data_IF_441406486499
#
_entry.id   IF_441406486499
#
_cell.length_a   1.000
_cell.length_b   1.000
_cell.length_c   1.000
_cell.angle_alpha   90.00
_cell.angle_beta   90.00
_cell.angle_gamma   90.00
#
_symmetry.space_group_name_H-M   'P 1'
#
loop_
_entity.id
_entity.type
_entity.pdbx_description
1 polymer ?
#
# COMPACT_ATOMS: atom_id res chain seq x y z
N UNK A 1 31.51 -28.87 58.10
CA UNK A 1 30.71 -29.10 56.92
C UNK A 1 30.65 -27.50 56.25
N UNK A 2 31.30 -27.93 54.59
CA UNK A 2 31.64 -27.08 54.15
C UNK A 2 30.44 -26.63 53.16
N UNK A 3 29.63 -25.88 52.88
CA UNK A 3 28.45 -25.25 51.95
C UNK A 3 29.05 -24.77 50.51
N UNK A 4 29.31 -25.53 49.50
CA UNK A 4 29.43 -25.11 48.55
C UNK A 4 28.11 -24.76 47.66
N UNK A 5 28.59 -23.09 47.58
CA UNK A 5 27.73 -22.34 46.36
C UNK A 5 27.81 -22.51 45.52
N UNK A 6 27.22 -23.28 44.48
CA UNK A 6 27.04 -23.35 43.08
C UNK A 6 26.38 -22.33 42.62
N UNK A 7 27.40 -21.14 42.04
CA UNK A 7 26.83 -19.87 41.24
C UNK A 7 26.48 -20.53 39.70
N UNK A 8 24.98 -21.00 40.21
CA UNK A 8 24.62 -20.69 38.24
C UNK A 8 25.00 -19.32 37.65
N UNK A 9 25.79 -19.80 36.93
CA UNK A 9 26.14 -18.74 35.77
C UNK A 9 25.11 -18.41 34.82
N UNK A 10 24.81 -17.46 34.78
CA UNK A 10 23.68 -16.92 33.62
C UNK A 10 23.95 -17.72 32.41
N UNK A 11 23.67 -17.93 31.47
CA UNK A 11 24.08 -17.83 29.84
C UNK A 11 24.25 -16.83 29.39
N UNK A 12 25.84 -16.74 28.83
CA UNK A 12 26.12 -15.28 28.43
C UNK A 12 25.18 -14.55 27.56
N UNK A 13 24.73 -13.91 27.24
CA UNK A 13 23.73 -13.00 26.20
C UNK A 13 24.64 -13.08 24.96
N UNK A 14 24.49 -13.37 23.77
CA UNK A 14 24.86 -13.70 22.38
C UNK A 14 25.12 -12.36 22.00
N UNK A 15 26.88 -12.18 21.77
CA UNK A 15 27.48 -10.94 21.19
C UNK A 15 26.27 -10.27 20.72
N UNK A 16 25.77 -8.91 20.80
CA UNK A 16 24.95 -8.37 19.63
C UNK A 16 25.66 -8.34 18.16
N UNK A 17 24.98 -9.12 17.35
CA UNK A 17 25.77 -9.13 15.69
C UNK A 17 25.68 -7.51 15.39
N UNK A 18 26.69 -7.41 14.55
CA UNK A 18 26.80 -5.93 13.42
C UNK A 18 26.67 -6.58 12.53
N UNK A 19 25.06 -5.89 12.06
CA UNK A 19 24.33 -6.09 10.80
C UNK A 19 24.50 -5.42 10.19
N UNK A 20 25.26 -4.34 10.21
CA UNK A 20 26.36 -3.32 8.85
C UNK A 20 27.15 -4.55 8.19
N UNK A 21 27.77 -5.02 9.29
CA UNK A 21 29.21 -6.11 8.71
C UNK A 21 29.06 -7.60 8.13
N UNK A 22 27.46 -7.90 8.80
CA UNK A 22 26.99 -8.89 8.69
C UNK A 22 27.04 -9.69 7.70
N UNK A 23 27.06 -11.23 7.40
CA UNK A 23 26.75 -11.91 6.19
C UNK A 23 24.98 -12.60 6.33
N UNK A 24 24.48 -12.33 5.55
CA UNK A 24 23.25 -13.13 5.61
C UNK A 24 23.02 -14.20 6.80
N UNK A 25 23.90 -15.60 6.68
CA UNK A 25 24.13 -16.36 7.40
C UNK A 25 24.36 -16.03 8.67
N UNK A 26 25.14 -15.39 8.94
CA UNK A 26 24.83 -14.69 10.50
C UNK A 26 23.54 -13.81 10.65
N UNK A 27 23.00 -13.29 9.92
CA UNK A 27 22.18 -12.60 10.38
C UNK A 27 20.62 -13.80 10.18
N UNK A 28 20.89 -14.61 9.71
CA UNK A 28 19.44 -15.79 9.84
C UNK A 28 19.78 -16.03 11.05
N UNK A 29 21.11 -16.79 11.29
CA UNK A 29 21.63 -17.38 12.90
C UNK A 29 21.09 -16.47 14.06
N UNK A 30 21.39 -15.25 13.63
CA UNK A 30 20.89 -14.07 15.15
C UNK A 30 19.25 -13.90 15.25
N UNK A 31 18.43 -14.30 14.21
CA UNK A 31 17.17 -14.38 14.22
C UNK A 31 16.38 -15.33 14.46
N UNK A 32 16.87 -16.65 14.28
CA UNK A 32 16.23 -18.05 15.52
C UNK A 32 15.67 -17.25 17.02
N UNK A 33 14.52 -17.74 16.94
CA UNK A 33 14.08 -18.06 18.56
C UNK A 33 13.52 -16.44 18.55
N UNK A 34 13.88 -15.41 17.75
CA UNK A 34 13.18 -14.09 17.80
C UNK A 34 11.70 -14.17 18.15
N UNK A 35 11.17 -13.04 18.17
CA UNK A 35 9.38 -12.72 18.33
C UNK A 35 9.81 -11.25 16.99
N UNK A 36 9.20 -11.17 16.10
CA UNK A 36 9.15 -10.12 14.90
C UNK A 36 7.85 -9.50 15.26
N UNK A 37 7.19 -8.27 15.59
CA UNK A 37 6.15 -7.55 15.27
C UNK A 37 6.15 -6.86 14.03
N UNK A 38 5.03 -7.22 13.82
CA UNK A 38 4.35 -6.41 12.14
C UNK A 38 3.30 -5.88 12.65
N UNK A 39 3.89 -3.91 12.20
CA UNK A 39 2.40 -3.15 12.44
C UNK A 39 1.98 -2.88 11.31
N UNK A 40 0.52 -2.66 10.73
CA UNK A 40 0.19 -2.06 9.31
C UNK A 40 -1.22 -1.68 9.60
N UNK A 41 -1.98 -1.43 8.37
CA UNK A 41 -3.26 -1.05 9.02
C UNK A 41 -4.42 -2.55 9.39
N UNK A 42 -4.78 -2.31 10.04
CA UNK A 42 -5.86 -3.19 11.04
C UNK A 42 -7.33 -3.53 10.10
N UNK A 43 -7.81 -2.67 8.91
CA UNK A 43 -8.93 -3.26 8.40
C UNK A 43 -9.48 -3.71 8.00
N UNK A 44 -8.05 -4.67 7.07
CA UNK A 44 -7.92 -5.60 6.06
C UNK A 44 -8.09 -7.31 6.82
N UNK A 45 -9.05 -7.85 7.19
CA UNK A 45 -8.87 -8.87 7.94
C UNK A 45 -8.49 -9.86 7.46
N UNK A 46 -8.62 -10.22 6.19
CA UNK A 46 -7.78 -11.00 4.75
C UNK A 46 -6.49 -11.40 4.91
N UNK A 47 -5.71 -9.74 4.79
CA UNK A 47 -3.99 -9.59 4.85
C UNK A 47 -3.66 -10.08 6.67
N UNK A 48 -4.72 -9.50 7.34
CA UNK A 48 -4.29 -9.70 8.62
C UNK A 48 -4.06 -11.04 8.59
N UNK A 49 -5.35 -12.03 8.57
CA UNK A 49 -5.21 -13.79 8.75
C UNK A 49 -4.57 -14.02 7.98
N UNK A 50 -3.73 -13.67 6.71
CA UNK A 50 -2.64 -14.10 6.14
C UNK A 50 -1.29 -14.14 6.52
N UNK A 51 -1.25 -13.10 7.32
CA UNK A 51 0.22 -12.66 8.14
C UNK A 51 -0.19 -13.48 9.34
N UNK A 52 -0.86 -13.66 10.06
CA UNK A 52 -0.95 -14.46 11.07
C UNK A 52 -0.82 -16.22 11.04
N UNK A 53 -1.20 -16.24 9.73
CA UNK A 53 -1.38 -18.03 9.50
C UNK A 53 -0.28 -18.75 8.70
N UNK A 54 -0.17 -18.16 7.38
CA UNK A 54 0.45 -18.48 6.25
C UNK A 54 1.71 -18.26 5.98
N UNK A 55 2.32 -16.54 6.81
CA UNK A 55 3.11 -16.17 7.32
C UNK A 55 3.91 -16.10 8.19
N UNK A 56 3.20 -16.31 9.28
CA UNK A 56 3.65 -16.96 10.73
C UNK A 56 4.31 -18.22 10.60
N UNK A 57 3.66 -19.00 9.88
CA UNK A 57 3.95 -20.57 10.06
C UNK A 57 4.91 -20.89 9.01
N UNK A 58 4.96 -20.20 8.29
CA UNK A 58 6.04 -20.10 7.28
C UNK A 58 7.29 -19.79 7.66
N UNK A 59 7.48 -18.51 9.01
CA UNK A 59 8.29 -18.03 9.50
C UNK A 59 9.08 -19.30 10.59
N UNK A 60 7.87 -19.51 11.58
CA UNK A 60 7.96 -20.47 13.02
C UNK A 60 8.44 -21.97 12.03
N UNK A 61 8.52 -22.30 10.68
CA UNK A 61 8.49 -24.09 10.16
C UNK A 61 10.07 -23.88 9.63
N UNK A 62 10.50 -22.37 9.49
CA UNK A 62 11.47 -22.30 8.33
C UNK A 62 12.71 -21.20 9.15
N UNK A 63 12.20 -20.36 10.21
CA UNK A 63 13.27 -19.80 10.46
C UNK A 63 13.32 -19.95 11.99
N UNK A 64 12.13 -20.29 12.81
CA UNK A 64 12.04 -20.67 14.11
C UNK A 64 11.65 -19.00 14.42
N UNK A 65 11.05 -18.20 13.73
CA UNK A 65 10.40 -16.67 13.87
C UNK A 65 9.21 -16.84 14.58
N UNK A 66 8.93 -16.22 15.26
CA UNK A 66 7.55 -15.97 15.78
C UNK A 66 6.63 -14.41 15.12
N UNK A 67 5.90 -14.47 14.32
CA UNK A 67 5.66 -13.36 14.21
C UNK A 67 4.20 -12.81 14.99
N UNK A 68 4.08 -11.24 15.42
CA UNK A 68 3.07 -10.90 15.77
C UNK A 68 2.72 -9.45 14.90
N UNK A 69 1.13 -9.87 14.91
CA UNK A 69 0.76 -8.87 14.21
C UNK A 69 -0.36 -7.77 14.61
N UNK A 70 0.53 -6.16 14.50
CA UNK A 70 -0.44 -5.73 15.37
C UNK A 70 -1.13 -4.90 13.92
N UNK A 71 -2.71 -4.50 14.11
CA UNK A 71 -3.44 -3.68 13.52
C UNK A 71 -3.30 -2.18 13.92
N UNK A 72 -2.36 -1.07 13.30
CA UNK A 72 -2.69 0.35 13.58
C UNK A 72 -2.86 1.19 12.73
N UNK A 73 -3.51 2.22 13.07
CA UNK A 73 -3.17 3.52 11.38
C UNK A 73 -1.88 3.69 11.82
N UNK A 74 -1.25 4.23 10.64
CA UNK A 74 -0.18 4.70 10.06
C UNK A 74 0.31 6.14 10.61
N UNK A 75 -0.64 7.07 11.17
CA UNK A 75 -0.24 8.05 11.70
C UNK A 75 -0.26 7.87 13.47
N UNK A 76 -0.82 6.69 13.77
CA UNK A 76 -0.60 6.38 15.49
C UNK A 76 0.44 5.81 15.23
N UNK A 77 1.09 5.14 14.27
CA UNK A 77 2.52 4.34 14.55
C UNK A 77 3.70 5.20 14.16
N UNK A 78 3.44 6.14 13.28
CA UNK A 78 4.62 7.44 13.36
C UNK A 78 4.56 8.17 14.89
N UNK A 79 3.30 8.63 15.12
CA UNK A 79 3.35 9.32 15.96
C UNK A 79 4.00 8.38 17.64
N UNK A 80 3.74 7.36 17.66
CA UNK A 80 4.45 6.15 18.81
C UNK A 80 6.09 6.11 18.26
N UNK A 81 6.69 5.87 17.12
CA UNK A 81 8.00 6.14 16.50
C UNK A 81 8.67 7.47 16.86
N UNK A 82 7.64 8.42 17.16
CA UNK A 82 8.24 9.77 17.31
C UNK A 82 8.41 10.42 18.78
N UNK A 83 7.73 9.66 19.39
CA UNK A 83 7.26 9.70 20.66
C UNK A 83 8.54 9.09 21.49
N UNK A 84 8.91 7.65 20.69
CA UNK A 84 9.70 6.94 20.87
C UNK A 84 11.52 7.52 21.03
N UNK A 85 11.18 7.87 19.88
CA UNK A 85 12.60 8.70 19.56
C UNK A 85 12.81 10.29 20.03
N UNK A 86 11.86 10.62 20.46
CA UNK A 86 11.83 11.63 21.43
C UNK A 86 12.22 11.39 23.18
N UNK A 87 12.07 10.67 23.27
CA UNK A 87 11.81 9.49 24.41
C UNK A 87 13.75 8.63 24.97
N UNK A 88 14.77 8.99 23.63
CA UNK A 88 15.54 8.49 23.51
C UNK A 88 15.38 6.59 23.77
N UNK A 89 14.42 6.50 23.19
CA UNK A 89 14.55 4.87 23.25
C UNK A 89 15.30 4.16 22.63
N UNK A 90 15.81 2.94 23.03
CA UNK A 90 16.72 2.08 22.52
C UNK A 90 16.09 1.21 22.34
N UNK A 91 15.29 0.37 22.96
CA UNK A 91 14.97 -0.97 22.04
C UNK A 91 13.06 -0.39 22.04
N UNK A 92 12.38 -0.38 21.16
CA UNK A 92 10.99 0.08 20.80
C UNK A 92 10.16 -0.54 20.72
N UNK A 93 8.50 -0.98 20.75
CA UNK A 93 7.99 -2.57 20.39
C UNK A 93 7.63 -2.64 19.04
N UNK A 94 8.12 -1.68 18.19
CA UNK A 94 7.80 -2.29 16.57
C UNK A 94 8.87 -2.77 15.59
N UNK A 95 8.97 -3.47 15.41
CA UNK A 95 10.13 -4.17 14.17
C UNK A 95 9.70 -4.32 13.00
N UNK A 96 8.68 -4.28 12.47
CA UNK A 96 8.36 -4.05 10.79
C UNK A 96 7.00 -2.93 10.44
N UNK A 97 7.02 -2.57 9.72
CA UNK A 97 5.89 -1.44 9.61
C UNK A 97 5.58 -1.72 8.26
N UNK A 98 4.58 -1.70 7.90
CA UNK A 98 3.72 -1.52 6.09
C UNK A 98 3.37 -0.28 5.79
N UNK A 99 4.07 -0.07 5.11
CA UNK A 99 4.37 1.81 4.80
C UNK A 99 4.31 1.76 3.03
N UNK A 100 3.84 3.36 2.96
CA UNK A 100 4.65 3.70 1.52
C UNK A 100 4.43 5.12 1.47
N UNK A 101 4.74 5.78 0.39
CA UNK A 101 4.08 7.27 -0.26
C UNK A 101 4.66 8.32 0.98
N UNK A 102 4.03 9.45 1.28
CA UNK A 102 4.37 10.55 2.15
C UNK A 102 4.50 9.94 3.42
N UNK A 103 4.13 8.96 3.73
CA UNK A 103 4.81 8.42 5.40
C UNK A 103 5.69 7.80 5.20
N UNK A 104 6.29 7.31 4.05
CA UNK A 104 7.82 6.21 4.64
C UNK A 104 8.39 7.96 4.34
N UNK A 105 8.46 8.76 3.21
CA UNK A 105 9.20 9.97 2.92
C UNK A 105 9.00 10.59 4.50
N UNK A 106 8.13 10.88 5.18
CA UNK A 106 8.07 11.47 6.33
C UNK A 106 8.85 10.92 7.45
N UNK A 107 8.59 9.42 7.48
CA UNK A 107 9.35 8.87 8.64
C UNK A 107 10.83 8.56 7.96
N UNK A 108 11.02 8.73 7.07
CA UNK A 108 12.82 8.44 6.36
C UNK A 108 13.66 10.18 6.98
N UNK A 109 12.92 11.14 6.26
CA UNK A 109 13.25 12.59 6.89
C UNK A 109 13.50 12.40 8.25
N UNK A 110 12.49 12.08 8.79
CA UNK A 110 12.16 12.12 10.65
C UNK A 110 12.94 10.97 11.60
N UNK A 111 14.27 10.19 10.72
CA UNK A 111 14.99 9.21 10.83
C UNK A 111 14.33 8.09 12.06
N UNK A 112 13.14 7.65 11.44
CA UNK A 112 12.21 6.80 12.11
C UNK A 112 12.55 5.46 11.76
N UNK A 113 13.40 5.51 10.64
CA UNK A 113 13.46 3.73 10.25
C UNK A 113 14.77 3.47 10.01
N UNK A 114 15.44 2.29 10.34
CA UNK A 114 16.37 1.81 10.39
C UNK A 114 17.07 1.01 9.06
N UNK A 115 17.70 1.48 7.98
CA UNK A 115 18.26 0.95 6.68
C UNK A 115 19.90 2.00 6.60
N UNK A 116 20.28 1.45 5.33
CA UNK A 116 19.54 0.89 4.61
C UNK A 116 20.02 -0.83 5.14
N UNK A 117 18.73 -1.96 4.30
CA UNK A 117 19.20 -2.94 4.71
C UNK A 117 18.77 -4.27 3.57
N UNK A 118 18.13 -3.73 2.48
CA UNK A 118 17.85 -4.36 1.29
C UNK A 118 18.65 -4.92 0.20
N UNK A 119 19.86 -4.31 0.55
CA UNK A 119 21.30 -5.11 -0.76
C UNK A 119 21.59 -6.11 0.07
N UNK A 120 21.11 -6.57 1.80
CA UNK A 120 21.40 -7.75 2.55
C UNK A 120 20.41 -8.90 2.38
N UNK A 121 19.27 -8.57 1.23
CA UNK A 121 18.26 -9.72 1.51
C UNK A 121 18.72 -10.34 0.21
N UNK A 122 18.92 -12.10 0.32
CA UNK A 122 18.94 -12.86 -0.62
C UNK A 122 17.86 -12.79 -1.97
N UNK A 123 16.48 -12.73 -1.77
CA UNK A 123 15.58 -12.61 -2.15
C UNK A 123 14.78 -11.09 -3.19
N UNK A 124 15.54 -10.05 -2.67
CA UNK A 124 15.97 -8.89 -3.44
C UNK A 124 16.44 -9.08 -4.28
N UNK A 125 17.73 -9.67 -4.55
CA UNK A 125 18.64 -9.73 -5.21
C UNK A 125 18.10 -11.22 -6.51
N UNK A 126 17.54 -11.68 -5.79
CA UNK A 126 17.05 -13.49 -6.90
C UNK A 126 15.43 -12.99 -7.83
N UNK A 127 14.89 -12.49 -7.06
CA UNK A 127 13.54 -12.17 -7.49
C UNK A 127 13.20 -10.62 -8.16
N UNK A 128 13.27 -9.69 -7.31
CA UNK A 128 13.08 -8.92 -7.37
C UNK A 128 14.03 -7.77 -8.34
N UNK A 129 13.18 -6.65 -9.69
CA UNK A 129 13.77 -5.74 -10.50
C UNK A 129 14.64 -4.58 -9.51
N UNK A 130 15.55 -4.89 -9.26
CA UNK A 130 16.34 -3.89 -8.57
C UNK A 130 16.61 -2.45 -9.27
N UNK A 131 16.20 -2.39 -10.82
CA UNK A 131 15.92 -1.34 -11.62
C UNK A 131 15.09 -0.58 -11.90
N UNK A 132 14.06 -1.54 -11.37
CA UNK A 132 12.41 -1.20 -11.60
C UNK A 132 12.43 0.05 -10.69
N UNK A 133 11.96 1.38 -11.46
CA UNK A 133 11.68 2.70 -10.85
C UNK A 133 10.93 2.49 -9.26
N UNK A 134 9.93 1.97 -9.55
CA UNK A 134 8.89 1.22 -7.36
C UNK A 134 9.75 0.83 -7.05
N UNK A 135 10.81 0.14 -7.26
CA UNK A 135 12.08 -0.07 -6.17
C UNK A 135 13.41 0.66 -5.57
N UNK A 136 13.05 1.56 -6.64
CA UNK A 136 14.67 2.64 -6.28
C UNK A 136 13.59 3.89 -6.29
N UNK A 137 12.40 4.09 -6.10
CA UNK A 137 11.77 5.55 -5.20
C UNK A 137 10.36 5.01 -5.23
N UNK A 138 9.84 5.28 -3.72
CA UNK A 138 7.98 5.63 -3.28
C UNK A 138 7.85 7.07 -3.96
N UNK A 139 6.59 6.84 -3.86
CA UNK A 139 5.74 8.02 -4.46
C UNK A 139 6.91 9.40 -5.31
N UNK A 140 7.97 8.92 -5.85
CA UNK A 140 9.04 9.85 -6.82
C UNK A 140 10.30 10.40 -5.58
N UNK A 141 10.12 9.79 -4.33
CA UNK A 141 10.83 9.92 -3.31
C UNK A 141 11.93 8.78 -3.45
N UNK A 142 13.29 9.02 -2.98
CA UNK A 142 14.44 7.64 -3.32
C UNK A 142 13.96 6.83 -1.86
N UNK A 143 14.03 5.79 -2.52
CA UNK A 143 14.18 4.46 -1.16
C UNK A 143 15.32 4.28 -0.55
N UNK A 144 16.49 4.31 -1.05
CA UNK A 144 17.86 4.48 -0.82
C UNK A 144 18.19 2.92 0.43
N UNK A 145 17.46 2.09 -0.21
CA UNK A 145 17.39 0.36 1.24
C UNK A 145 17.13 0.43 2.10
N UNK A 146 15.72 1.43 2.15
CA UNK A 146 14.96 1.40 3.79
C UNK A 146 13.97 1.01 3.74
N UNK A 147 13.29 0.87 2.79
CA UNK A 147 12.08 0.14 2.49
C UNK A 147 12.49 -1.46 1.00
N UNK A 148 11.52 -2.00 1.76
CA UNK A 148 11.63 -3.49 0.62
C UNK A 148 10.35 -3.93 0.08
N UNK A 149 9.74 -4.23 -1.30
CA UNK A 149 8.52 -4.02 -2.33
C UNK A 149 7.75 -5.25 -0.99
N UNK A 150 6.11 -4.93 -0.79
CA UNK A 150 5.52 -6.10 -0.23
C UNK A 150 4.44 -6.51 -1.46
N UNK A 151 3.99 -5.88 -2.53
CA UNK A 151 2.58 -6.17 -3.05
C UNK A 151 2.32 -5.09 -4.06
N UNK A 152 2.14 -5.18 -5.05
CA UNK A 152 1.78 -3.56 -6.03
C UNK A 152 0.56 -3.75 -6.20
N UNK A 153 0.08 -2.39 -5.99
CA UNK A 153 -1.64 -1.54 -5.89
C UNK A 153 -2.08 -0.90 -7.14
N UNK A 154 -3.09 -0.85 -7.88
CA UNK A 154 -3.42 0.42 -8.67
C UNK A 154 -4.59 0.44 -8.46
N UNK A 155 -5.24 1.26 -8.99
CA UNK A 155 -6.53 2.32 -8.23
C UNK A 155 -7.43 1.47 -9.45
N UNK A 156 -8.58 1.49 -9.15
CA UNK A 156 -9.27 0.96 -10.24
C UNK A 156 -10.61 1.88 -10.15
N UNK A 157 -11.79 1.81 -10.67
CA UNK A 157 -13.45 1.91 -10.66
C UNK A 157 -13.96 0.40 -10.92
N UNK A 158 -14.79 0.73 -10.06
CA UNK A 158 -16.18 -0.96 -10.42
C UNK A 158 -17.30 -0.29 -10.27
N UNK A 159 -18.32 -0.95 -11.37
CA UNK A 159 -19.79 -0.29 -11.66
C UNK A 159 -20.53 -1.85 -11.43
N UNK A 160 -21.63 -2.04 -11.10
CA UNK A 160 -22.44 -2.85 -11.49
C UNK A 160 -23.15 -2.94 -13.21
N UNK A 161 -22.42 -3.65 -13.88
CA UNK A 161 -22.78 -3.55 -15.38
C UNK A 161 -24.74 -4.19 -15.94
N UNK A 162 -25.07 -4.42 -14.61
CA UNK A 162 -26.67 -4.69 -15.30
C UNK A 162 -27.44 -3.24 -14.83
N UNK A 163 -26.79 -2.72 -14.09
CA UNK A 163 -27.47 -1.01 -13.72
C UNK A 163 -26.70 -0.34 -14.87
N UNK A 164 -25.54 -0.23 -14.76
CA UNK A 164 -24.21 0.76 -15.69
C UNK A 164 -23.73 0.34 -16.84
N UNK A 165 -24.33 -0.11 -18.00
CA UNK A 165 -23.99 -1.08 -18.95
C UNK A 165 -22.72 -0.69 -19.59
N UNK A 166 -22.43 0.70 -19.49
CA UNK A 166 -21.22 1.22 -20.13
C UNK A 166 -20.38 2.08 -19.00
N UNK A 167 -19.72 1.60 -19.17
CA UNK A 167 -18.41 2.22 -17.64
C UNK A 167 -17.53 3.31 -18.41
N UNK A 168 -17.79 4.53 -18.48
CA UNK A 168 -16.68 5.37 -18.58
C UNK A 168 -15.65 5.58 -18.60
N UNK A 169 -14.52 5.59 -19.91
CA UNK A 169 -13.23 5.34 -20.53
C UNK A 169 -12.31 6.95 -19.87
N UNK A 170 -12.55 7.37 -19.92
CA UNK A 170 -11.86 9.03 -20.03
C UNK A 170 -13.08 9.94 -18.80
N UNK A 171 -11.81 11.16 -18.05
CA UNK A 171 -12.73 11.79 -17.42
C UNK A 171 -14.09 12.81 -17.85
N UNK A 172 -14.17 12.80 -19.17
CA UNK A 172 -14.84 13.25 -19.63
C UNK A 172 -16.49 12.63 -19.98
N UNK A 173 -16.18 11.71 -20.31
CA UNK A 173 -17.19 10.26 -20.07
C UNK A 173 -17.92 10.10 -18.75
N UNK A 174 -16.63 10.43 -17.76
CA UNK A 174 -17.02 10.12 -16.30
C UNK A 174 -18.11 11.12 -15.87
N UNK A 175 -17.48 11.87 -16.33
CA UNK A 175 -19.18 13.28 -15.68
C UNK A 175 -19.98 13.17 -16.55
N UNK A 176 -19.98 12.73 -17.79
CA UNK A 176 -21.76 12.34 -18.06
C UNK A 176 -22.10 11.48 -17.68
N UNK A 177 -21.45 10.03 -17.33
CA UNK A 177 -21.65 9.12 -16.56
C UNK A 177 -22.48 9.86 -14.84
N UNK A 178 -21.90 10.51 -14.06
CA UNK A 178 -22.44 11.13 -13.12
C UNK A 178 -23.30 11.71 -13.57
N UNK A 179 -23.84 13.13 -14.32
CA UNK A 179 -24.75 13.58 -14.99
C UNK A 179 -26.13 12.58 -15.23
N UNK A 180 -25.60 11.38 -15.56
CA UNK A 180 -26.49 10.18 -15.89
C UNK A 180 -27.44 9.22 -14.70
N UNK A 181 -26.42 9.42 -13.98
CA UNK A 181 -26.94 8.59 -12.62
C UNK A 181 -26.79 9.96 -11.75
N UNK A 182 -27.09 10.76 -11.78
CA UNK A 182 -27.22 11.67 -10.69
C UNK A 182 -27.62 11.32 -8.70
N UNK A 183 -26.15 11.90 -8.49
CA UNK A 183 -26.53 11.68 -7.05
C UNK A 183 -26.28 9.89 -6.12
N UNK A 184 -26.36 9.14 -7.43
CA UNK A 184 -25.39 7.89 -7.05
C UNK A 184 -23.66 7.28 -7.52
N UNK A 185 -22.95 8.28 -7.55
CA UNK A 185 -21.66 8.25 -7.79
C UNK A 185 -20.95 9.18 -6.64
N UNK A 186 -19.78 8.85 -6.10
CA UNK A 186 -19.14 9.43 -5.34
C UNK A 186 -17.58 8.88 -5.07
N UNK A 187 -16.46 9.47 -4.11
CA UNK A 187 -15.50 9.05 -4.08
C UNK A 187 -15.32 9.43 -2.52
N UNK A 188 -14.31 8.96 -1.57
CA UNK A 188 -14.05 9.00 -0.43
C UNK A 188 -13.66 10.78 -0.02
N UNK A 189 -13.93 11.22 0.86
CA UNK A 189 -13.32 12.61 1.27
C UNK A 189 -12.06 12.42 1.57
N UNK A 190 -10.65 13.58 1.06
CA UNK A 190 -9.84 13.27 1.39
C UNK A 190 -9.33 13.96 2.75
N UNK A 191 -8.11 13.10 4.11
CA UNK A 191 -6.93 12.74 3.43
C UNK A 191 -7.27 11.10 3.16
N UNK A 192 -8.69 10.21 2.82
CA UNK A 192 -8.83 8.67 2.52
C UNK A 192 -7.51 8.32 1.40
N UNK A 193 -7.38 7.49 1.58
CA UNK A 193 -6.10 7.18 0.43
C UNK A 193 -6.66 6.94 -0.71
N UNK A 194 -7.37 6.06 -1.17
CA UNK A 194 -8.02 5.75 -2.31
C UNK A 194 -8.96 7.24 -2.47
N UNK A 195 -9.68 8.48 -2.08
CA UNK A 195 -9.88 9.51 -1.99
C UNK A 195 -9.28 10.45 -2.64
N UNK A 196 -7.54 10.49 -2.14
CA UNK A 196 -6.48 11.30 -2.79
C UNK A 196 -6.31 10.72 -4.10
N UNK A 197 -6.21 9.45 -4.06
CA UNK A 197 -5.72 8.71 -5.46
C UNK A 197 -6.64 9.34 -6.51
N UNK A 198 -7.78 9.27 -6.08
CA UNK A 198 -8.45 9.38 -7.47
C UNK A 198 -8.93 10.89 -7.97
N UNK A 199 -8.41 11.85 -6.70
CA UNK A 199 -8.48 13.40 -7.27
C UNK A 199 -6.89 13.47 -7.98
N UNK A 200 -5.99 12.62 -7.64
CA UNK A 200 -4.47 12.75 -7.83
C UNK A 200 -4.55 11.82 -9.62
N UNK A 201 -5.89 11.18 -9.68
CA UNK A 201 -6.23 10.28 -11.13
C UNK A 201 -6.14 11.33 -12.20
N UNK A 202 -8.04 11.76 -11.54
CA UNK A 202 -8.31 12.70 -12.28
C UNK A 202 -7.36 14.19 -12.45
N UNK A 203 -6.42 14.47 -11.83
CA UNK A 203 -5.37 15.48 -11.94
C UNK A 203 -4.11 15.35 -13.46
N UNK A 204 -4.13 13.71 -13.07
CA UNK A 204 -3.06 13.10 -14.29
C UNK A 204 -3.76 13.01 -15.86
N UNK A 205 -5.21 12.35 -15.62
CA UNK A 205 -6.22 12.44 -16.92
C UNK A 205 -6.61 14.02 -17.32
N UNK A 206 -6.83 14.88 -16.25
CA UNK A 206 -6.90 16.48 -16.98
C UNK A 206 -5.54 17.26 -17.62
N UNK A 207 -4.78 16.61 -16.84
CA UNK A 207 -3.36 18.02 -16.93
C UNK A 207 -2.05 17.46 -17.71
N UNK A 208 -2.58 15.72 -17.08
CA UNK A 208 -1.31 14.88 -18.00
C UNK A 208 0.04 14.46 -16.47
N UNK A 209 0.53 13.54 -16.28
CA UNK A 209 1.19 12.70 -15.30
C UNK A 209 2.48 13.92 -15.43
N UNK A 210 3.09 13.58 -16.33
CA UNK A 210 4.90 13.94 -16.29
C UNK A 210 5.49 14.86 -15.96
N UNK A 211 4.37 16.47 -15.67
CA UNK A 211 4.91 17.45 -15.65
C UNK A 211 4.87 17.52 -13.60
N UNK A 212 4.17 16.55 -13.36
CA UNK A 212 4.39 16.84 -11.92
C UNK A 212 5.81 15.49 -10.84
N UNK A 213 6.54 15.05 -11.92
CA UNK A 213 7.43 14.13 -11.51
C UNK A 213 8.42 15.11 -10.95
N UNK A 214 8.29 16.28 -11.30
CA UNK A 214 9.36 16.54 -10.81
C UNK A 214 9.36 18.41 -10.34
N UNK A 215 8.00 18.47 -9.94
CA UNK A 215 7.38 19.65 -9.15
C UNK A 215 7.78 19.77 -8.37
N UNK A 216 7.90 21.63 -8.07
CA UNK A 216 8.34 22.13 -6.76
C UNK A 216 7.11 21.68 -6.03
N UNK A 217 7.15 21.54 -4.65
CA UNK A 217 6.14 21.65 -3.71
C UNK A 217 5.67 22.96 -3.08
N UNK A 218 5.59 23.80 -3.89
CA UNK A 218 4.90 25.10 -3.87
C UNK A 218 3.33 25.03 -3.85
N UNK A 219 2.77 25.80 -3.30
CA UNK A 219 1.19 25.78 -3.15
C UNK A 219 0.67 26.31 -4.66
N UNK A 220 1.32 27.55 -4.90
CA UNK A 220 1.13 28.13 -5.92
C UNK A 220 1.17 27.79 -7.04
N UNK A 221 1.92 27.19 -6.98
CA UNK A 221 2.56 26.35 -8.68
C UNK A 221 1.69 25.28 -8.70
N UNK A 222 1.56 24.58 -7.67
CA UNK A 222 0.78 23.06 -7.65
C UNK A 222 -0.61 23.48 -7.86
N UNK A 223 -1.31 24.75 -7.50
CA UNK A 223 -2.54 25.02 -7.75
C UNK A 223 -2.83 25.55 -9.38
N UNK A 224 -1.83 26.32 -9.66
CA UNK A 224 -1.96 26.62 -10.95
C UNK A 224 -2.02 25.83 -11.93
N UNK A 225 -1.05 24.31 -11.98
CA UNK A 225 -0.81 22.92 -12.27
C UNK A 225 -2.20 22.43 -12.54
N UNK A 226 -2.58 22.15 -11.21
CA UNK A 226 -3.68 21.55 -11.17
C UNK A 226 -5.39 22.21 -11.48
N UNK A 227 -5.70 23.80 -11.91
CA UNK A 227 -6.24 24.45 -11.67
C UNK A 227 -7.57 23.52 -13.50
N UNK A 228 -7.15 23.01 -14.20
CA UNK A 228 -8.06 21.86 -14.87
C UNK A 228 -8.79 21.20 -13.87
N UNK A 229 -8.52 20.38 -13.40
CA UNK A 229 -8.73 19.25 -12.52
C UNK A 229 -9.75 20.18 -11.07
N UNK A 230 -9.52 21.26 -10.89
CA UNK A 230 -10.03 22.10 -9.63
C UNK A 230 -11.82 22.38 -10.35
N UNK A 231 -11.43 23.05 -11.45
CA UNK A 231 -12.64 23.22 -12.67
C UNK A 231 -13.26 21.62 -12.63
N UNK A 232 -13.02 21.02 -13.44
CA UNK A 232 -13.81 19.55 -13.46
C UNK A 232 -14.59 18.97 -12.62
N UNK A 233 -13.48 18.80 -10.90
CA UNK A 233 -14.48 18.60 -9.74
C UNK A 233 -15.36 19.46 -9.34
N UNK A 234 -15.04 20.83 -9.60
CA UNK A 234 -16.69 21.99 -9.36
C UNK A 234 -17.60 21.27 -10.27
N UNK A 235 -17.34 21.40 -11.38
CA UNK A 235 -18.54 21.11 -12.42
C UNK A 235 -19.07 19.92 -12.04
N UNK A 236 -17.98 18.58 -11.72
CA UNK A 236 -18.44 17.06 -11.59
C UNK A 236 -20.04 17.29 -9.98
N UNK A 237 -19.15 17.96 -9.33
CA UNK A 237 -19.89 18.00 -7.70
C UNK A 237 -21.49 17.90 -7.41
N UNK A 238 -21.81 18.96 -8.37
CA UNK A 238 -23.63 19.17 -8.60
C UNK A 238 -24.25 17.63 -8.91
N UNK A 239 -23.86 16.91 -9.39
CA UNK A 239 -24.09 15.41 -9.95
C UNK A 239 -23.59 14.35 -9.35
N UNK A 240 -22.48 14.46 -8.07
CA UNK A 240 -22.04 13.49 -7.26
C UNK A 240 -23.59 13.00 -5.84
N UNK A 241 -23.45 12.38 -5.29
CA UNK A 241 -23.98 11.91 -3.89
C UNK A 241 -23.99 13.00 -2.98
N UNK A 242 -25.25 13.30 -2.61
CA UNK A 242 -25.18 14.56 -1.79
C UNK A 242 -25.22 15.54 -2.36
N UNK A 243 -24.75 16.26 -4.06
CA UNK A 243 -24.59 17.21 -4.31
C UNK A 243 -22.94 17.82 -4.55
N UNK A 244 -22.39 16.32 -3.95
CA UNK A 244 -20.82 16.75 -3.65
C UNK A 244 -20.77 17.98 -2.52
N UNK A 245 -21.80 18.08 -1.59
CA UNK A 245 -21.72 19.24 -0.37
C UNK A 245 -20.92 18.63 0.74
N UNK A 246 -20.98 17.05 0.79
CA UNK A 246 -20.19 16.29 1.74
C UNK A 246 -19.92 14.89 1.39
N UNK A 247 -18.73 14.01 1.38
CA UNK A 247 -18.16 12.84 0.78
C UNK A 247 -18.21 11.82 2.23
N UNK A 248 -18.14 10.58 1.84
CA UNK A 248 -18.30 9.72 2.82
C UNK A 248 -16.84 10.17 3.57
N UNK A 249 -16.31 9.45 4.56
CA UNK A 249 -14.82 9.53 5.64
C UNK A 249 -14.56 8.68 4.68
N UNK A 250 -14.60 7.64 4.27
CA UNK A 250 -13.52 6.34 4.12
C UNK A 250 -14.11 5.86 2.55
N UNK A 251 -13.46 4.69 2.33
CA UNK A 251 -13.26 4.12 1.02
C UNK A 251 -14.24 2.85 1.71
N UNK A 252 -14.06 2.61 2.69
CA UNK A 252 -14.75 1.25 3.19
C UNK A 252 -16.39 1.80 3.23
N UNK A 253 -16.67 3.11 3.47
CA UNK A 253 -17.76 3.73 3.83
C UNK A 253 -18.49 3.69 2.16
N UNK A 254 -17.67 4.26 1.35
CA UNK A 254 -17.97 4.03 -0.32
C UNK A 254 -18.70 2.61 -1.04
N UNK A 255 -17.82 1.83 -0.61
CA UNK A 255 -17.91 0.20 -0.63
C UNK A 255 -19.15 -0.06 0.20
N UNK A 256 -19.22 -0.25 1.36
CA UNK A 256 -20.74 -0.55 1.60
C UNK A 256 -22.27 0.48 1.09
N UNK A 257 -21.89 1.52 0.47
CA UNK A 257 -22.68 2.43 -0.23
C UNK A 257 -23.43 1.43 -1.54
N UNK A 258 -22.13 1.07 -2.06
CA UNK A 258 -22.41 0.62 -3.48
C UNK A 258 -22.50 -0.77 -3.45
N UNK A 259 -22.57 -1.50 -2.20
CA UNK A 259 -23.37 -2.65 -1.78
C UNK A 259 -24.56 -2.77 -1.60
N UNK A 260 -25.06 -1.75 -0.77
CA UNK A 260 -26.76 -1.79 -0.70
C UNK A 260 -27.21 -1.05 -2.00
N UNK A 261 -26.30 -0.74 -3.19
CA UNK A 261 -27.33 0.10 -4.12
C UNK A 261 -27.71 1.23 -4.00
N UNK A 262 -26.62 2.14 -3.18
CA UNK A 262 -27.11 2.98 -3.30
C UNK A 262 -26.41 4.36 -3.89
N UNK A 263 -25.15 3.55 -4.14
CA UNK A 263 -24.26 3.79 -5.52
C UNK A 263 -24.14 2.90 -6.61
N UNK A 264 -23.88 3.03 -7.75
CA UNK A 264 -24.09 2.51 -8.93
C UNK A 264 -22.26 2.52 -9.11
N UNK A 265 -21.31 2.71 -8.95
CA UNK A 265 -20.10 3.17 -8.66
C UNK A 265 -19.69 3.18 -7.73
N UNK A 266 -18.06 2.13 -7.49
CA UNK A 266 -17.56 3.02 -6.82
C UNK A 266 -15.71 2.47 -6.76
N UNK A 267 -14.88 2.34 -6.35
CA UNK A 267 -13.03 2.41 -6.46
C UNK A 267 -12.95 1.69 -5.31
N UNK A 268 -11.57 1.27 -5.74
CA UNK A 268 -10.38 0.60 -4.59
C UNK A 268 -9.07 0.90 -5.50
N UNK A 269 -8.25 0.70 -4.67
CA UNK A 269 -6.59 1.13 -4.44
C UNK A 269 -6.71 -0.32 -4.67
N UNK A 270 -7.32 -1.29 -4.35
CA UNK A 270 -6.71 -3.13 -4.68
C UNK A 270 -7.51 -3.05 -5.69
N UNK A 271 -6.72 -3.86 -6.89
CA UNK A 271 -7.14 -3.85 -8.55
C UNK A 271 -7.71 -5.15 -8.59
N UNK A 272 -8.35 -5.94 -7.40
CA UNK A 272 -8.90 -6.91 -7.72
C UNK A 272 -10.23 -6.80 -6.66
N UNK A 273 -10.56 -5.82 -6.14
CA UNK A 273 -11.63 -5.53 -5.07
C UNK A 273 -13.15 -6.25 -5.66
N UNK A 274 -13.31 -5.92 -6.54
CA UNK A 274 -14.71 -6.82 -6.98
C UNK A 274 -14.81 -8.16 -7.18
N UNK A 275 -13.88 -8.54 -7.57
CA UNK A 275 -14.09 -9.99 -7.35
C UNK A 275 -13.85 -10.62 -6.13
N UNK A 276 -13.14 -10.18 -5.40
CA UNK A 276 -13.01 -10.45 -3.75
C UNK A 276 -14.39 -9.99 -2.86
N UNK A 277 -15.20 -8.80 -3.61
CA UNK A 277 -17.23 -8.47 -3.01
C UNK A 277 -17.72 -9.25 -3.69
N UNK A 278 -17.47 -9.95 -4.83
CA UNK A 278 -18.35 -10.88 -5.59
C UNK A 278 -18.30 -12.26 -4.93
N UNK A 279 -16.83 -12.62 -4.62
CA UNK A 279 -17.07 -14.42 -4.22
C UNK A 279 -17.00 -13.99 -2.40
N UNK A 280 -17.38 -13.24 -1.62
CA UNK A 280 -18.07 -12.77 -0.85
C UNK A 280 -19.46 -12.81 -0.96
N UNK A 281 -20.26 -12.44 -1.55
CA UNK A 281 -21.43 -12.43 -1.87
C UNK A 281 -22.35 -10.84 -1.75
N UNK A 282 -20.75 -9.86 -1.54
CA UNK A 282 -21.20 -8.42 -0.94
C UNK A 282 -21.54 -7.99 -2.43
N UNK A 283 -21.00 -8.01 -3.81
CA UNK A 283 -21.09 -7.65 -4.94
C UNK A 283 -21.74 -8.35 -5.50
N UNK A 284 -22.65 -8.13 -6.91
CA UNK A 284 -23.45 -8.79 -8.00
C UNK A 284 -22.68 -9.35 -8.49
N UNK A 285 -22.93 -10.53 -9.03
CA UNK A 285 -21.97 -11.00 -10.21
C UNK A 285 -22.35 -10.03 -11.45
N UNK A 286 -22.48 -9.21 -11.69
CA UNK A 286 -22.61 -8.02 -12.65
C UNK A 286 -21.56 -7.16 -12.38
N UNK A 287 -21.08 -7.33 -10.76
CA UNK A 287 -20.31 -6.01 -11.06
C UNK A 287 -18.51 -6.24 -12.10
N UNK A 288 -18.32 -5.40 -12.58
CA UNK A 288 -17.17 -5.33 -13.62
C UNK A 288 -15.92 -3.74 -13.25
N UNK A 289 -14.90 -4.25 -12.81
CA UNK A 289 -13.81 -3.11 -12.96
C UNK A 289 -13.45 -2.58 -13.90
N UNK A 290 -13.26 -1.46 -13.99
CA UNK A 290 -12.94 -0.62 -15.19
C UNK A 290 -11.55 0.46 -14.81
N UNK A 291 -10.96 0.70 -15.72
CA UNK A 291 -9.79 1.42 -15.77
C UNK A 291 -9.90 2.84 -16.38
N UNK A 292 -9.74 4.02 -16.44
CA UNK A 292 -9.44 4.90 -17.91
C UNK A 292 -8.57 4.60 -18.80
N UNK A 293 -8.92 4.98 -20.38
CA UNK A 293 -7.36 5.11 -21.17
C UNK A 293 -6.49 5.26 -21.18
N UNK A 294 -6.15 6.61 -20.67
CA UNK A 294 -5.18 6.68 -20.03
C UNK A 294 -3.84 6.32 -19.02
N UNK A 295 -4.99 5.31 -18.30
CA UNK A 295 -4.31 4.97 -17.18
C UNK A 295 -4.98 5.46 -15.54
N UNK A 296 -4.41 4.18 -14.55
CA UNK A 296 -4.71 4.94 -13.45
C UNK A 296 -3.25 4.88 -12.43
N UNK A 297 -3.88 5.60 -11.31
CA UNK A 297 -2.20 5.54 -10.32
C UNK A 297 -1.94 4.25 -9.64
N UNK A 298 -0.52 3.77 -9.83
CA UNK A 298 -0.77 2.33 -8.95
C UNK A 298 0.95 2.99 -8.52
N UNK A 299 0.71 2.23 -7.18
CA UNK A 299 2.03 2.06 -6.53
C UNK A 299 2.64 0.41 -5.90
N UNK A 300 3.96 0.47 -5.45
CA UNK A 300 3.81 -0.90 -4.68
C UNK A 300 3.42 -0.36 -3.17
N UNK A 301 2.92 -1.19 -2.61
CA UNK A 301 3.44 -0.78 -0.51
C UNK A 301 4.77 -1.70 0.13
N UNK A 302 5.26 -0.97 0.73
CA UNK A 302 6.55 -1.87 1.11
C UNK A 302 6.60 -2.03 2.66
N UNK A 303 7.68 -2.66 3.45
CA UNK A 303 7.83 -2.90 4.31
C UNK A 303 9.28 -2.59 5.07
N UNK A 304 8.94 -1.28 6.04
CA UNK A 304 10.34 -0.99 6.74
C UNK A 304 10.77 -1.23 7.89
N UNK A 305 11.70 -0.82 8.40
CA UNK A 305 12.25 -1.63 9.68
C UNK A 305 12.15 -0.65 10.91
N UNK A 306 12.03 -0.52 11.84
CA UNK A 306 11.61 0.61 12.49
C UNK A 306 12.96 0.97 13.07
N UNK A 307 13.64 2.65 13.46
CA UNK A 307 14.73 2.72 13.75
C UNK A 307 15.59 2.26 15.25
N UNK A 308 14.46 1.89 16.25
CA UNK A 308 14.84 1.22 17.52
C UNK A 308 13.63 -0.44 17.39
N UNK A 309 13.63 -0.95 16.75
CA UNK A 309 13.21 -2.32 16.84
C UNK A 309 14.43 -2.90 17.16
N UNK A 310 13.97 -4.07 18.75
CA UNK A 310 15.03 -5.13 18.94
C UNK A 310 15.44 -5.88 18.92
N UNK A 311 14.18 -6.14 17.18
CA UNK A 311 14.43 -7.42 16.70
C UNK A 311 14.94 -7.41 14.72
N UNK A 312 16.10 -6.23 14.63
CA UNK A 312 16.33 -6.02 13.25
C UNK A 312 16.44 -7.16 12.22
N UNK A 313 17.32 -8.77 12.97
CA UNK A 313 17.97 -9.07 12.22
C UNK A 313 16.57 -10.25 11.97
N UNK A 314 15.38 -10.24 12.74
CA UNK A 314 14.66 -11.20 12.75
C UNK A 314 13.54 -10.72 11.51
N UNK A 315 13.29 -9.13 11.77
CA UNK A 315 12.87 -8.13 11.14
C UNK A 315 13.62 -8.41 9.58
N UNK A 316 14.36 -8.77 9.48
CA UNK A 316 15.20 -8.89 7.87
C UNK A 316 15.21 -10.11 7.24
N UNK A 317 15.12 -11.18 8.42
CA UNK A 317 14.80 -12.47 7.67
C UNK A 317 13.28 -12.44 7.53
N UNK A 318 12.17 -11.88 8.00
CA UNK A 318 10.84 -12.25 8.38
C UNK A 318 10.28 -11.21 6.60
N UNK A 319 10.86 -10.01 6.46
CA UNK A 319 10.68 -9.15 5.27
C UNK A 319 11.56 -10.07 3.93
N UNK A 320 12.85 -10.65 3.79
CA UNK A 320 13.50 -11.29 2.89
C UNK A 320 12.38 -12.72 2.83
N UNK A 321 11.46 -13.44 3.57
CA UNK A 321 10.92 -14.56 3.09
C UNK A 321 9.66 -14.32 2.43
N UNK A 322 9.00 -12.90 2.82
CA UNK A 322 8.14 -12.51 2.58
C UNK A 322 7.62 -11.86 0.58
N UNK A 323 9.37 -11.90 0.20
CA UNK A 323 9.94 -11.63 -0.85
C UNK A 323 10.23 -13.14 -1.83
N UNK A 324 10.05 -14.29 -1.02
CA UNK A 324 9.85 -15.66 -1.53
C UNK A 324 9.03 -15.79 -2.93
N UNK A 325 9.30 -16.56 -3.70
CA UNK A 325 8.15 -17.08 -4.73
C UNK A 325 7.31 -17.80 -3.94
N UNK A 326 7.34 -18.52 -2.95
CA UNK A 326 6.14 -19.31 -2.08
C UNK A 326 5.30 -18.48 -1.38
N UNK A 327 5.52 -17.30 -0.71
CA UNK A 327 4.63 -16.54 -0.01
C UNK A 327 4.34 -15.47 -0.89
N UNK A 328 5.03 -15.27 -2.13
CA UNK A 328 4.25 -14.12 -2.63
C UNK A 328 2.78 -14.92 -3.78
N UNK A 329 3.31 -16.01 -4.13
CA UNK A 329 2.28 -17.24 -4.86
C UNK A 329 1.05 -17.12 -3.92
N UNK A 330 1.47 -16.96 -2.37
CA UNK A 330 0.29 -17.58 -1.48
C UNK A 330 -0.72 -16.11 -1.39
N UNK A 331 0.48 -15.01 -1.15
CA UNK A 331 -0.25 -13.69 -1.23
C UNK A 331 -1.32 -13.25 -2.56
N UNK A 332 -0.74 -13.59 -3.61
CA UNK A 332 -1.34 -13.36 -5.11
C UNK A 332 -2.48 -14.34 -5.10
N UNK A 333 -3.14 -15.38 -4.23
CA UNK A 333 -3.76 -16.41 -4.50
C UNK A 333 -5.03 -15.72 -3.17
N UNK A 334 -4.19 -15.38 -2.26
CA UNK A 334 -5.11 -15.64 -0.87
C UNK A 334 -5.50 -14.52 -1.12
N UNK A 335 -4.60 -13.45 -0.90
CA UNK A 335 -5.25 -11.44 -1.02
C UNK A 335 -5.41 -11.17 -2.43
N UNK A 336 -5.18 -11.95 -3.14
CA UNK A 336 -5.30 -11.01 -5.01
C UNK A 336 -4.53 -9.43 -4.85
N UNK A 337 -3.10 -9.53 -4.06
CA UNK A 337 -2.12 -8.60 -4.19
C UNK A 337 -1.69 -9.33 -5.18
N UNK A 338 -1.45 -8.11 -6.04
CA UNK A 338 0.15 -7.98 -7.36
C UNK A 338 0.91 -8.13 -6.65
N UNK A 339 2.13 -9.51 -7.09
CA UNK A 339 3.59 -9.62 -6.75
C UNK A 339 4.17 -8.79 -7.44
N UNK A 340 5.47 -8.73 -6.39
CA UNK A 340 6.51 -7.99 -6.63
C UNK A 340 7.63 -9.02 -6.91
N UNK A 341 7.60 -10.02 -7.02
CA UNK A 341 8.22 -10.80 -8.12
C UNK A 341 8.32 -10.95 -9.33
N UNK A 342 9.45 -10.59 -10.22
CA UNK A 342 9.12 -10.31 -11.59
C UNK A 342 9.96 -11.50 -12.29
N UNK A 343 8.69 -12.02 -13.46
CA UNK A 343 8.56 -13.55 -14.22
C UNK A 343 9.69 -14.02 -14.64
N UNK A 344 10.76 -13.36 -15.18
CA UNK A 344 12.06 -13.10 -15.76
C UNK A 344 12.85 -14.25 -15.00
N UNK A 345 12.98 -13.70 -13.27
CA UNK A 345 13.09 -14.44 -12.49
C UNK A 345 13.45 -15.58 -11.80
N UNK A 346 11.87 -16.15 -11.92
CA UNK A 346 11.02 -17.27 -11.73
C UNK A 346 11.46 -18.61 -12.42
N UNK A 347 11.70 -19.61 -11.93
CA UNK A 347 11.39 -21.00 -12.20
C UNK A 347 10.74 -21.45 -13.21
N UNK A 348 10.51 -22.25 -14.72
CA UNK A 348 8.71 -22.56 -14.93
C UNK A 348 8.41 -23.58 -14.34
N UNK A 349 8.47 -23.65 -13.57
CA UNK A 349 7.41 -24.10 -12.41
C UNK A 349 7.16 -23.19 -11.74
N UNK A 350 7.36 -22.21 -10.92
CA UNK A 350 6.76 -21.20 -10.02
C UNK A 350 6.48 -20.30 -11.05
N UNK A 351 6.48 -19.64 -12.09
CA UNK A 351 5.66 -19.21 -13.29
C UNK A 351 4.33 -19.53 -13.76
N UNK A 352 4.32 -21.01 -13.66
CA UNK A 352 3.48 -21.83 -14.36
C UNK A 352 2.53 -21.95 -12.99
N UNK A 353 3.11 -22.11 -11.75
CA UNK A 353 2.12 -21.43 -10.58
C UNK A 353 1.09 -20.08 -10.51
N UNK A 354 1.99 -19.04 -10.73
CA UNK A 354 1.97 -17.63 -10.66
C UNK A 354 0.72 -17.56 -12.01
N UNK A 355 0.85 -18.15 -13.28
CA UNK A 355 0.17 -17.92 -14.13
C UNK A 355 -1.08 -18.74 -13.87
N UNK A 356 -1.23 -19.57 -13.32
CA UNK A 356 -2.58 -20.37 -13.23
C UNK A 356 -3.18 -20.17 -11.36
N UNK A 357 -3.15 -18.79 -11.22
CA UNK A 357 -4.07 -18.00 -9.61
C UNK A 357 -5.12 -17.54 -11.12
N UNK A 358 -6.38 -17.92 -10.31
CA UNK A 358 -7.47 -17.79 -10.63
C UNK A 358 -7.93 -16.30 -9.75
N UNK A 359 -7.90 -15.27 -10.40
CA UNK A 359 -8.05 -13.82 -9.57
C UNK A 359 -9.43 -13.29 -9.39
N UNK A 360 -10.69 -14.46 -10.01
CA UNK A 360 -11.79 -14.08 -9.74
C UNK A 360 -12.68 -13.49 -10.86
N UNK A 361 -14.02 -13.66 -10.93
CA UNK A 361 -14.30 -12.65 -11.73
C UNK A 361 -15.03 -10.79 -11.64
N UNK A 362 -15.09 -10.76 -12.86
CA UNK A 362 -15.49 -8.99 -12.93
C UNK A 362 -14.28 -8.15 -12.62
N UNK A 363 -12.92 -8.69 -12.99
CA UNK A 363 -11.67 -8.02 -12.70
C UNK A 363 -10.98 -7.76 -14.48
N UNK A 364 -9.89 -7.00 -14.20
CA UNK A 364 -9.05 -6.87 -15.79
C UNK A 364 -7.72 -7.88 -14.94
N UNK A 365 -7.34 -8.33 -16.33
CA UNK A 365 -5.76 -9.13 -16.36
C UNK A 365 -4.88 -8.28 -15.77
N UNK A 366 -3.50 -8.51 -14.80
CA UNK A 366 -2.61 -8.10 -14.25
C UNK A 366 -2.29 -7.34 -15.87
N UNK A 367 -2.01 -7.94 -16.78
CA UNK A 367 -1.72 -7.46 -18.16
C UNK A 367 -2.18 -6.09 -18.34
N UNK A 368 -3.85 -6.41 -18.46
CA UNK A 368 -4.20 -5.03 -18.73
C UNK A 368 -3.91 -4.02 -17.77
N UNK A 369 -4.25 -4.36 -16.15
CA UNK A 369 -4.05 -3.05 -15.63
C UNK A 369 -2.73 -2.69 -15.71
N UNK A 370 -1.35 -3.24 -15.76
CA UNK A 370 -0.36 -2.81 -15.94
C UNK A 370 0.13 -1.90 -17.01
N UNK A 371 -0.60 -2.20 -18.30
CA UNK A 371 -0.77 -1.48 -19.38
C UNK A 371 -1.33 0.06 -19.55
N UNK A 372 -1.89 0.09 -18.22
CA UNK A 372 -3.01 1.23 -18.17
C UNK A 372 -2.25 1.61 -16.22
N UNK A 373 -1.35 1.62 -16.00
CA UNK A 373 -0.45 1.67 -14.76
C UNK A 373 0.25 3.35 -15.12
N UNK A 374 0.08 4.04 -14.15
CA UNK A 374 0.16 5.43 -14.04
C UNK A 374 1.45 5.50 -12.83
N UNK A 375 3.15 6.32 -12.97
CA UNK A 375 3.19 6.18 -11.55
C UNK A 375 2.79 7.25 -10.65
N UNK A 376 3.01 7.08 -9.41
CA UNK A 376 2.76 7.77 -8.50
C UNK A 376 3.06 8.91 -8.62
N UNK A 377 2.06 10.20 -7.88
CA UNK A 377 2.66 11.60 -7.67
C UNK A 377 4.03 11.67 -6.35
N UNK A 378 4.85 12.56 -6.96
CA UNK A 378 5.69 12.87 -5.59
C UNK A 378 5.40 13.31 -4.03
N UNK A 379 5.29 12.27 -3.26
CA UNK A 379 5.17 12.37 -1.69
C UNK A 379 4.60 13.73 -1.47
N UNK A 380 5.47 14.71 -1.54
CA UNK A 380 5.53 16.07 -1.18
C UNK A 380 4.61 17.35 -2.03
N UNK A 381 3.58 16.20 -3.17
CA UNK A 381 2.63 17.41 -3.69
C UNK A 381 1.56 16.68 -2.86
N UNK A 382 1.29 15.19 -2.55
CA UNK A 382 0.17 15.14 -1.71
C UNK A 382 -0.90 16.07 -0.87
N UNK A 383 -0.11 15.81 0.03
CA UNK A 383 -0.91 17.12 1.25
C UNK A 383 -1.21 18.43 0.51
N UNK A 384 -0.37 18.87 -0.08
CA UNK A 384 -0.51 20.37 -0.79
C UNK A 384 -1.85 20.30 -1.39
N UNK A 385 -2.13 18.96 -2.60
CA UNK A 385 -2.95 18.99 -3.25
C UNK A 385 -4.20 18.37 -2.72
N UNK A 386 -4.26 17.69 -0.96
CA UNK A 386 -5.36 17.47 -0.58
C UNK A 386 -5.85 18.96 0.48
N UNK A 387 -4.79 19.89 0.84
CA UNK A 387 -4.98 20.98 1.12
C UNK A 387 -6.18 21.99 0.26
N UNK A 388 -5.57 22.00 -1.16
CA UNK A 388 -6.04 22.81 -1.95
C UNK A 388 -7.77 22.09 -2.27
N UNK A 389 -7.95 21.01 -2.69
CA UNK A 389 -9.22 20.27 -2.61
C UNK A 389 -10.17 20.53 -1.55
N UNK A 390 -9.50 20.53 -0.22
CA UNK A 390 -10.58 21.04 1.15
C UNK A 390 -10.72 22.50 0.60
N UNK A 391 -9.99 23.73 0.28
CA UNK A 391 -10.18 24.96 0.16
C UNK A 391 -10.89 25.14 -1.03
N UNK A 392 -10.80 24.73 -2.35
CA UNK A 392 -11.34 25.27 -3.36
C UNK A 392 -12.23 24.19 -4.21
N UNK A 393 -12.58 23.08 -3.89
CA UNK A 393 -13.19 22.06 -3.92
C UNK A 393 -14.39 21.89 -2.71
N UNK A 394 -14.71 21.60 -1.76
CA UNK A 394 -15.38 21.77 -0.54
C UNK A 394 -15.63 22.68 -0.42
N UNK A 395 -14.60 23.64 0.34
CA UNK A 395 -14.57 25.26 0.86
C UNK A 395 -15.96 26.24 0.08
N UNK A 396 -15.65 26.04 -0.99
CA UNK A 396 -16.71 26.94 -2.08
C UNK A 396 -17.95 26.52 -2.08
N UNK A 397 -18.52 25.40 -0.97
CA UNK A 397 -19.67 24.74 -1.40
C UNK A 397 -20.50 25.15 0.40
N UNK A 398 -19.47 25.72 1.11
CA UNK A 398 -20.14 25.62 2.24
C UNK A 398 -19.65 27.56 2.94
N UNK A 399 -19.76 28.14 1.79
CA UNK A 399 -19.80 29.85 1.95
C UNK A 399 -20.98 29.88 1.09
#
# INVERSE_FOLDING_TARGET
MALSLCACAKPAEPAAIDLESAGWDAIAEAAEGSTVTFYGWGGDENRNNWLNTTVADYLKKNHDITLQVVGMNIDDILAKLSGEKQADTQSGSIDIIWINGENFYSAKENGLLWGPFTDKLPNMAAYIDTKDPETLKDFCMPIEGFEAPYGKAQMVLYNDSAVTPEAPASAEEFLEYCKKYKGKVTYPALPDFTGSAFVRNLIYELCGWEQFQDMAADRDTVKAAIEPALTYLRELNPYLWNEGRTFPESSTAVDAMFADGELVCSMSYSPFAAATGIDKGTYTQTTRTFVFDKGTIGNTNYMAIAFDSPNKAGAMVAINAMLSPDLQLTQYSELRTMPVVVADKLSDKERTAFDAVDLGKGVLSQAELLAHRLPEMPANLVPIIEDIWLTDVVGRYNN
#
